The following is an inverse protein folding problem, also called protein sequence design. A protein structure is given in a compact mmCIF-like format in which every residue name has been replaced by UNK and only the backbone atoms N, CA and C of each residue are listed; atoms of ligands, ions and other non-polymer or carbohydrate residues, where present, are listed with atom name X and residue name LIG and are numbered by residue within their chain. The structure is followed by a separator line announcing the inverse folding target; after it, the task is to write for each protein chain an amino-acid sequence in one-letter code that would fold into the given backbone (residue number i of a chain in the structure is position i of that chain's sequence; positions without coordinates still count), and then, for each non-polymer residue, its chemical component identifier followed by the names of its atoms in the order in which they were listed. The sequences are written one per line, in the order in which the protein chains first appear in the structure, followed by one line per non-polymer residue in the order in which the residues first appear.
data_IF_173536322943
#
_entry.id   IF_173536322943
#
_cell.length_a   1.000
_cell.length_b   1.000
_cell.length_c   1.000
_cell.angle_alpha   90.00
_cell.angle_beta   90.00
_cell.angle_gamma   90.00
#
_symmetry.space_group_name_H-M   'P 1'
#
loop_
_entity.id
_entity.type
_entity.pdbx_description
1 polymer ?
#
# COMPACT_ATOMS: atom_id res chain seq x y z
N UNK A 1 -8.66 -63.84 25.56
CA UNK A 1 -8.13 -62.42 25.70
C UNK A 1 -8.40 -61.58 24.39
N UNK A 2 -9.88 -61.07 23.94
CA UNK A 2 -10.17 -61.06 22.51
C UNK A 2 -11.32 -59.39 22.89
N UNK A 3 -11.84 -59.46 23.94
CA UNK A 3 -13.14 -58.25 24.22
C UNK A 3 -12.47 -56.86 24.32
N UNK A 4 -11.24 -56.13 23.81
CA UNK A 4 -11.09 -55.06 23.79
C UNK A 4 -10.55 -54.74 22.12
N UNK A 5 -11.07 -55.75 21.58
CA UNK A 5 -10.77 -55.19 19.48
C UNK A 5 -12.44 -54.55 19.13
N UNK A 6 -13.24 -54.92 19.55
CA UNK A 6 -14.09 -55.05 19.44
C UNK A 6 -15.13 -53.32 19.29
N UNK A 7 -14.33 -52.61 20.12
CA UNK A 7 -14.64 -51.37 20.41
C UNK A 7 -13.99 -50.15 20.37
N UNK A 8 -12.85 -50.20 20.05
CA UNK A 8 -12.12 -49.69 19.07
C UNK A 8 -12.75 -49.64 17.80
N UNK A 9 -13.05 -50.88 17.03
CA UNK A 9 -13.74 -51.10 15.83
C UNK A 9 -15.08 -49.99 15.78
N UNK A 10 -15.53 -50.01 16.56
CA UNK A 10 -17.33 -49.22 16.90
C UNK A 10 -16.73 -47.36 17.06
N UNK A 11 -15.74 -47.22 17.76
CA UNK A 11 -15.34 -46.00 17.54
C UNK A 11 -14.94 -45.05 16.49
N UNK A 12 -13.93 -46.15 15.74
CA UNK A 12 -13.54 -45.79 14.57
C UNK A 12 -14.91 -45.23 13.27
N UNK A 13 -15.65 -46.30 13.31
CA UNK A 13 -16.80 -46.42 12.14
C UNK A 13 -17.78 -44.91 12.73
N UNK A 14 -17.89 -44.58 13.97
CA UNK A 14 -18.63 -42.93 14.70
C UNK A 14 -17.83 -41.74 14.00
N UNK A 15 -15.90 -41.96 13.88
CA UNK A 15 -15.99 -40.56 13.85
C UNK A 15 -16.26 -40.82 12.65
N UNK A 16 -15.79 -41.77 11.03
CA UNK A 16 -15.82 -41.93 9.82
C UNK A 16 -17.00 -40.97 9.09
N UNK A 17 -18.00 -42.05 9.85
CA UNK A 17 -19.39 -41.01 9.90
C UNK A 17 -19.78 -39.63 10.02
N UNK A 18 -19.28 -39.38 11.31
CA UNK A 18 -19.27 -37.93 11.06
C UNK A 18 -18.38 -37.05 10.57
N UNK A 19 -17.25 -37.84 10.40
CA UNK A 19 -16.89 -36.89 9.01
C UNK A 19 -17.32 -36.71 7.41
N UNK A 20 -17.69 -37.69 6.60
CA UNK A 20 -18.21 -37.80 5.61
C UNK A 20 -19.23 -36.60 5.83
N UNK A 21 -20.30 -36.78 6.82
CA UNK A 21 -21.33 -35.90 6.79
C UNK A 21 -21.05 -34.35 6.86
N UNK A 22 -19.97 -33.92 7.06
CA UNK A 22 -19.16 -32.57 7.56
C UNK A 22 -19.03 -32.14 6.23
N UNK A 23 -18.89 -32.56 4.73
CA UNK A 23 -18.22 -32.06 3.85
C UNK A 23 -19.73 -31.66 2.62
N UNK A 24 -20.18 -30.88 2.93
CA UNK A 24 -21.51 -29.90 2.01
C UNK A 24 -21.41 -28.68 2.41
N UNK A 25 -20.59 -28.31 1.25
CA UNK A 25 -20.96 -27.00 1.04
C UNK A 25 -20.30 -25.71 1.87
N UNK A 26 -19.09 -25.33 1.77
CA UNK A 26 -18.24 -24.32 1.53
C UNK A 26 -18.00 -23.73 0.53
N UNK A 27 -18.31 -23.53 -0.16
CA UNK A 27 -16.98 -22.62 -1.16
C UNK A 27 -16.60 -21.76 -0.61
N UNK A 28 -15.36 -21.93 0.31
CA UNK A 28 -14.48 -20.54 0.16
C UNK A 28 -13.52 -20.79 -0.53
N UNK A 29 -14.06 -19.59 -1.85
CA UNK A 29 -13.11 -18.61 -2.14
C UNK A 29 -11.86 -18.16 -1.17
N UNK A 30 -10.91 -18.49 -1.23
CA UNK A 30 -9.72 -18.36 -0.64
C UNK A 30 -9.03 -16.97 -1.83
N UNK A 31 -10.14 -15.79 -1.50
CA UNK A 31 -9.89 -14.91 -1.36
C UNK A 31 -8.59 -14.60 -1.23
N UNK A 32 -7.25 -14.45 -0.98
CA UNK A 32 -6.27 -13.70 -0.70
C UNK A 32 -6.86 -12.84 0.20
N UNK A 33 -6.95 -12.73 1.56
CA UNK A 33 -6.73 -11.32 2.83
C UNK A 33 -5.76 -10.29 3.08
N UNK A 34 -6.25 -9.30 1.68
CA UNK A 34 -5.48 -8.22 1.37
C UNK A 34 -6.12 -7.64 2.71
N UNK A 35 -5.22 -7.64 3.75
CA UNK A 35 -5.49 -7.05 5.00
C UNK A 35 -5.66 -5.49 4.76
N UNK A 36 -6.93 -4.95 4.06
CA UNK A 36 -6.91 -3.09 3.62
C UNK A 36 -6.16 -2.79 4.71
N UNK A 37 -4.46 -2.67 5.01
CA UNK A 37 -4.35 -1.51 5.74
C UNK A 37 -5.34 -0.22 5.67
N UNK A 38 -6.10 0.35 6.55
CA UNK A 38 -6.83 1.35 6.23
C UNK A 38 -6.09 2.40 6.10
N UNK A 39 -6.24 3.41 5.51
CA UNK A 39 -5.39 4.61 4.72
C UNK A 39 -4.76 5.03 5.68
N UNK A 40 -3.19 5.22 5.63
CA UNK A 40 -2.27 5.08 6.73
C UNK A 40 -2.23 6.65 6.77
N UNK A 41 -2.59 7.72 7.54
CA UNK A 41 -2.96 8.72 7.63
C UNK A 41 -1.09 9.33 7.73
N UNK A 42 -0.24 8.84 7.04
CA UNK A 42 1.29 9.59 7.49
C UNK A 42 0.86 10.78 6.45
N UNK A 43 1.53 12.27 7.40
CA UNK A 43 1.78 12.97 6.81
C UNK A 43 3.27 13.01 6.33
N UNK A 44 3.59 13.33 5.16
CA UNK A 44 5.24 13.14 4.44
C UNK A 44 5.68 14.47 5.04
N UNK A 45 7.10 14.44 5.21
CA UNK A 45 7.78 15.12 5.39
C UNK A 45 8.10 16.41 4.28
N UNK A 46 8.01 17.73 5.35
CA UNK A 46 7.84 18.68 3.91
C UNK A 46 9.73 18.57 3.36
N UNK A 47 9.19 19.67 2.15
CA UNK A 47 10.58 19.63 1.56
C UNK A 47 10.85 21.42 1.44
N UNK A 48 12.10 21.93 2.22
CA UNK A 48 12.48 23.19 1.68
C UNK A 48 13.02 24.14 0.52
N UNK A 49 14.05 22.63 -0.10
CA UNK A 49 14.54 23.42 -1.24
C UNK A 49 15.65 23.84 -0.88
N UNK A 50 16.17 23.65 0.47
CA UNK A 50 17.55 24.11 0.76
C UNK A 50 18.85 22.82 0.59
N UNK A 51 19.95 23.53 0.45
CA UNK A 51 21.44 22.50 0.05
C UNK A 51 21.83 21.48 1.11
N UNK A 52 21.42 21.66 1.96
CA UNK A 52 21.45 20.57 3.24
C UNK A 52 20.02 19.77 3.03
N UNK A 53 19.24 19.98 1.98
CA UNK A 53 18.26 18.64 1.95
C UNK A 53 18.99 17.85 1.04
N UNK A 54 18.24 16.28 1.10
CA UNK A 54 18.49 15.48 -0.50
C UNK A 54 17.38 15.23 -0.96
N UNK A 55 17.12 16.10 -2.04
CA UNK A 55 15.45 15.85 -2.80
C UNK A 55 15.70 14.33 -3.21
N UNK A 56 16.32 13.64 -3.69
CA UNK A 56 15.81 12.12 -3.42
C UNK A 56 15.77 10.91 -2.48
N UNK A 57 16.06 11.21 -1.67
CA UNK A 57 15.74 10.57 -0.01
C UNK A 57 14.22 11.08 -0.15
N UNK A 58 13.96 12.65 0.01
CA UNK A 58 12.56 13.35 0.00
C UNK A 58 11.91 12.47 -0.91
N UNK A 59 11.87 12.22 -2.59
CA UNK A 59 11.55 11.87 -3.32
C UNK A 59 11.21 10.19 -3.24
N UNK A 60 12.03 9.36 -2.64
CA UNK A 60 11.70 8.20 -2.61
C UNK A 60 10.82 7.71 -1.07
N UNK A 61 10.81 8.83 -0.45
CA UNK A 61 9.83 8.43 1.22
C UNK A 61 8.36 8.53 0.28
N UNK A 62 8.22 9.95 -0.49
CA UNK A 62 7.17 9.46 -1.10
C UNK A 62 6.49 8.60 -1.96
N UNK A 63 7.57 8.79 -2.93
CA UNK A 63 7.13 6.86 -3.56
C UNK A 63 6.54 5.83 -2.89
N UNK A 64 7.08 5.35 -1.69
CA UNK A 64 6.77 4.52 -0.71
C UNK A 64 5.76 4.80 -0.19
N UNK A 65 4.86 5.92 -0.16
CA UNK A 65 4.02 6.46 0.69
C UNK A 65 2.61 6.16 -0.92
N UNK A 66 2.68 6.61 -1.70
CA UNK A 66 2.09 6.87 -3.07
C UNK A 66 1.66 5.32 -3.54
N UNK A 67 2.80 4.47 -3.56
CA UNK A 67 2.36 3.17 -4.06
C UNK A 67 1.42 1.98 -2.88
N UNK A 68 1.60 2.42 -1.58
CA UNK A 68 1.22 1.97 -0.33
C UNK A 68 -0.56 2.42 -0.88
N UNK A 69 -0.82 3.37 -1.50
CA UNK A 69 -2.10 4.47 -1.89
C UNK A 69 -2.83 4.34 -2.91
N UNK A 70 -1.80 3.61 -3.61
CA UNK A 70 -2.46 3.95 -5.45
C UNK A 70 -2.66 4.96 -5.81
N UNK A 71 -1.94 6.09 -5.47
CA UNK A 71 -2.22 7.25 -6.14
C UNK A 71 -1.99 7.61 -7.74
N UNK A 72 -2.88 8.28 -8.24
CA UNK A 72 -2.74 8.48 -9.76
C UNK A 72 -1.60 9.66 -9.39
N UNK A 73 -1.09 9.75 -10.57
CA UNK A 73 -0.08 10.91 -10.82
C UNK A 73 -0.78 12.75 -10.64
N UNK A 74 -1.78 12.79 -10.70
CA UNK A 74 -2.59 14.01 -10.11
C UNK A 74 -2.83 14.24 -8.61
N UNK A 75 -3.16 13.27 -8.11
CA UNK A 75 -2.91 12.69 -6.61
C UNK A 75 -1.32 13.17 -5.69
N UNK A 76 -0.53 12.35 -6.22
CA UNK A 76 1.00 12.57 -6.25
C UNK A 76 1.23 13.69 -6.50
N UNK A 77 1.28 14.63 -7.27
CA UNK A 77 1.98 15.95 -7.49
C UNK A 77 1.19 16.79 -6.07
N UNK A 78 -0.01 16.61 -6.25
CA UNK A 78 -1.21 17.54 -5.67
C UNK A 78 -0.45 16.98 -3.73
N UNK A 79 -0.07 16.07 -3.70
CA UNK A 79 0.45 15.67 -2.17
C UNK A 79 1.83 16.42 -2.29
N UNK A 80 2.92 15.64 -2.64
CA UNK A 80 4.07 16.10 -3.15
C UNK A 80 4.04 18.15 -2.71
N UNK A 81 3.19 18.03 -4.12
CA UNK A 81 3.64 20.21 -4.07
C UNK A 81 2.64 21.01 -2.53
N UNK A 82 1.70 20.04 -1.67
CA UNK A 82 1.53 20.49 -0.53
C UNK A 82 2.48 20.57 0.75
N UNK A 83 3.19 19.68 0.73
CA UNK A 83 4.13 19.27 1.63
C UNK A 83 5.48 19.97 0.97
N UNK A 84 5.83 20.92 0.15
CA UNK A 84 6.88 21.65 -0.10
C UNK A 84 6.76 23.12 0.27
N UNK A 85 7.75 23.43 1.14
CA UNK A 85 7.82 24.52 1.42
C UNK A 85 9.50 26.17 1.12
N UNK A 86 9.63 27.07 1.53
CA UNK A 86 10.48 27.74 1.18
C UNK A 86 11.05 28.21 -0.35
N UNK A 87 12.11 27.62 -0.49
CA UNK A 87 12.43 27.90 -2.04
C UNK A 87 11.85 26.74 -3.11
N UNK A 88 12.02 25.26 -2.94
CA UNK A 88 10.54 24.87 -3.45
C UNK A 88 9.28 25.03 -3.76
N UNK A 89 8.35 25.18 -2.61
CA UNK A 89 7.47 26.15 -2.87
C UNK A 89 7.14 26.79 -3.33
N UNK A 90 8.26 28.01 -3.91
CA UNK A 90 8.47 29.10 -4.68
C UNK A 90 8.56 28.68 -6.12
N UNK A 91 9.96 27.94 -6.08
CA UNK A 91 9.29 26.50 -8.16
C UNK A 91 8.77 26.14 -8.21
N UNK A 92 7.89 25.88 -7.61
CA UNK A 92 6.22 25.56 -7.71
C UNK A 92 5.51 26.35 -8.60
N UNK A 93 5.58 27.11 -7.61
CA UNK A 93 3.97 28.40 -7.94
C UNK A 93 4.70 29.13 -9.20
N UNK A 94 6.34 28.99 -9.27
CA UNK A 94 6.58 29.72 -10.53
C UNK A 94 6.13 28.63 -11.82
N UNK A 95 5.88 27.47 -11.62
CA UNK A 95 5.96 26.81 -12.76
C UNK A 95 4.56 26.91 -13.40
N UNK A 96 3.55 26.75 -12.19
CA UNK A 96 1.76 26.84 -12.17
C UNK A 96 1.94 28.47 -12.81
N UNK A 97 2.64 29.30 -12.70
CA UNK A 97 2.29 30.75 -13.50
C UNK A 97 2.44 30.60 -14.96
N UNK A 98 3.49 29.78 -15.21
CA UNK A 98 4.26 29.60 -16.50
C UNK A 98 3.22 28.68 -17.21
N UNK A 99 2.58 28.06 -16.95
CA UNK A 99 1.71 26.99 -17.40
C UNK A 99 2.42 25.87 -17.48
N UNK A 100 3.70 25.50 -17.53
CA UNK A 100 4.24 24.48 -17.09
C UNK A 100 4.41 23.63 -16.08
N UNK A 101 3.02 23.56 -14.92
CA UNK A 101 2.85 22.37 -14.05
C UNK A 101 2.86 20.92 -14.53
N UNK A 102 3.66 19.73 -14.20
CA UNK A 102 4.17 19.01 -14.46
C UNK A 102 2.74 17.98 -14.58
N UNK A 103 2.58 17.21 -15.62
CA UNK A 103 1.21 16.34 -15.54
C UNK A 103 1.54 14.85 -15.44
N UNK A 104 2.90 14.28 -15.29
CA UNK A 104 3.11 13.28 -14.53
C UNK A 104 3.92 13.28 -13.57
N UNK A 105 3.96 12.61 -12.76
CA UNK A 105 5.16 11.92 -11.24
C UNK A 105 6.48 12.08 -11.67
N UNK A 106 6.71 11.14 -12.96
CA UNK A 106 8.23 10.94 -14.07
C UNK A 106 8.86 12.68 -14.00
N UNK A 107 7.84 13.53 -14.71
CA UNK A 107 8.35 14.73 -15.19
C UNK A 107 8.16 15.82 -13.69
N UNK A 108 7.75 15.74 -12.91
CA UNK A 108 7.44 16.16 -11.41
C UNK A 108 9.08 16.02 -10.60
N UNK A 109 9.38 14.95 -10.53
CA UNK A 109 10.50 14.62 -10.59
C UNK A 109 11.96 15.51 -11.23
N UNK A 110 11.71 14.80 -12.58
CA UNK A 110 12.99 15.34 -13.35
C UNK A 110 13.30 17.00 -13.03
N UNK A 111 12.13 17.97 -12.89
CA UNK A 111 11.89 19.23 -12.76
C UNK A 111 12.44 19.58 -11.47
N UNK A 112 12.61 18.70 -10.62
CA UNK A 112 12.20 19.04 -9.00
C UNK A 112 14.39 18.61 -8.43
N UNK A 113 14.54 18.05 -9.27
CA UNK A 113 15.87 17.55 -9.83
C UNK A 113 16.95 18.46 -10.12
N UNK A 114 16.25 19.28 -11.03
CA UNK A 114 17.15 20.01 -12.14
C UNK A 114 16.54 21.60 -11.18
N UNK A 115 15.66 21.65 -10.44
CA UNK A 115 15.20 23.16 -9.83
C UNK A 115 16.91 23.95 -9.24
#
# INVERSE_FOLDING_TARGET
MNQQRNQTDQYQHEILSRLSSNTSSRNETYEPVHRTLGKINVKPKEFNGNNNENVVTWLVSLEELFENQHMTDGERITMASSVLNGTALQWFVNLRVRGKRPTSWSEFKEQLKSA
#
